data_IF_693034008391
#
_entry.id   IF_693034008391
#
_cell.length_a   1.000
_cell.length_b   1.000
_cell.length_c   1.000
_cell.angle_alpha   90.00
_cell.angle_beta   90.00
_cell.angle_gamma   90.00
#
_symmetry.space_group_name_H-M   'P 1'
#
loop_
_entity.id
_entity.type
_entity.pdbx_description
1 polymer ?
#
# COMPACT_ATOMS: atom_id res chain seq x y z
N UNK A 1 6.49 -1.46 13.19
CA UNK A 1 6.10 -1.23 11.81
C UNK A 1 7.49 -0.77 11.29
N UNK A 2 8.06 -0.98 10.12
CA UNK A 2 9.32 -0.09 9.16
C UNK A 2 8.77 -0.16 8.02
N UNK A 3 9.06 0.75 7.17
CA UNK A 3 9.50 0.54 5.96
C UNK A 3 10.47 0.30 4.85
N UNK A 4 10.95 -0.47 4.46
CA UNK A 4 11.92 -1.43 3.82
C UNK A 4 12.72 -0.98 2.39
N UNK A 5 11.52 -0.58 1.85
CA UNK A 5 11.93 -0.11 0.31
C UNK A 5 10.19 0.57 0.24
N UNK A 6 10.79 2.09 -0.60
CA UNK A 6 9.66 2.44 -1.27
C UNK A 6 9.61 3.41 -2.78
N UNK A 7 9.00 3.55 -3.80
CA UNK A 7 9.11 3.37 -4.68
C UNK A 7 7.75 4.19 -5.60
N UNK A 8 7.94 5.13 -6.59
CA UNK A 8 6.77 5.33 -7.35
C UNK A 8 7.22 6.07 -8.94
N UNK A 9 5.95 5.50 -9.14
CA UNK A 9 6.09 5.99 -11.15
C UNK A 9 4.96 6.84 -11.20
N UNK A 10 5.30 8.14 -12.10
CA UNK A 10 4.25 8.57 -12.56
C UNK A 10 3.38 7.91 -13.36
N UNK A 11 2.02 7.77 -13.41
CA UNK A 11 1.10 6.82 -13.67
C UNK A 11 -0.52 7.38 -14.64
N UNK A 12 -0.60 7.29 -15.32
CA UNK A 12 -1.94 8.34 -16.37
C UNK A 12 -3.04 6.93 -16.97
N UNK A 13 -4.23 7.39 -17.14
CA UNK A 13 -5.26 6.77 -18.16
C UNK A 13 -5.68 7.33 -18.58
N UNK A 14 -6.62 7.19 -19.31
CA UNK A 14 -7.47 8.09 -20.22
C UNK A 14 -8.25 8.91 -19.67
N UNK A 15 -8.69 8.82 -18.30
CA UNK A 15 -9.16 9.72 -17.77
C UNK A 15 -8.84 10.24 -16.13
N UNK A 16 -7.53 9.44 -16.02
CA UNK A 16 -7.17 10.27 -14.85
C UNK A 16 -5.66 10.06 -14.64
N UNK A 17 -4.85 11.39 -14.71
CA UNK A 17 -3.43 11.22 -13.81
C UNK A 17 -2.99 11.04 -12.60
N UNK A 18 -1.95 10.70 -12.63
CA UNK A 18 -2.19 10.05 -10.31
C UNK A 18 -0.19 9.29 -10.35
N UNK A 19 -0.41 8.37 -9.61
CA UNK A 19 0.99 8.05 -9.57
C UNK A 19 0.84 6.45 -8.85
N UNK A 20 1.72 5.77 -9.25
CA UNK A 20 1.91 3.79 -8.73
C UNK A 20 2.73 4.07 -7.54
N UNK A 21 2.40 3.22 -6.63
CA UNK A 21 3.35 3.63 -5.53
C UNK A 21 3.61 1.42 -5.32
N UNK A 22 5.09 1.67 -4.63
CA UNK A 22 5.00 0.69 -4.91
C UNK A 22 5.89 0.32 -3.32
N UNK A 23 5.56 -0.21 -1.88
CA UNK A 23 6.00 -0.24 -0.78
C UNK A 23 6.60 -1.94 -0.56
N UNK A 24 7.71 -2.07 0.52
CA UNK A 24 7.53 -2.93 1.51
C UNK A 24 7.74 -2.21 2.02
N UNK A 25 7.03 -3.10 3.36
CA UNK A 25 7.08 -3.15 4.72
C UNK A 25 7.43 -3.98 5.71
N UNK A 26 7.70 -3.84 6.94
CA UNK A 26 8.16 -5.02 7.63
C UNK A 26 7.65 -4.56 9.00
N UNK A 27 6.94 -5.79 9.55
CA UNK A 27 5.97 -6.21 10.97
C UNK A 27 5.98 -7.13 11.95
N UNK A 28 5.88 -7.09 13.20
CA UNK A 28 5.65 -8.33 13.72
C UNK A 28 4.99 -8.83 13.38
N UNK A 29 4.71 -10.31 13.63
CA UNK A 29 4.35 -11.29 13.13
C UNK A 29 2.97 -11.56 13.85
N UNK A 30 2.13 -10.22 14.67
CA UNK A 30 1.02 -10.53 15.39
C UNK A 30 -0.27 -10.86 14.79
N UNK A 31 -1.41 -11.27 15.78
CA UNK A 31 -2.65 -11.23 14.95
C UNK A 31 -2.94 -10.09 14.32
N UNK A 32 -2.83 -9.21 15.54
CA UNK A 32 -3.00 -7.58 14.78
C UNK A 32 -2.59 -7.05 13.41
N UNK A 33 -1.40 -7.53 13.25
CA UNK A 33 -0.64 -7.01 12.09
C UNK A 33 -1.24 -7.64 11.17
N UNK A 34 -2.04 -9.09 11.42
CA UNK A 34 -2.82 -9.71 10.28
C UNK A 34 -3.94 -9.12 9.70
N UNK A 35 -4.26 -8.62 10.73
CA UNK A 35 -6.28 -8.32 11.08
C UNK A 35 -6.00 -6.75 9.98
N UNK A 36 -4.56 -6.50 10.33
CA UNK A 36 -4.51 -4.96 9.77
C UNK A 36 -4.11 -4.82 8.41
N UNK A 37 -3.21 -5.99 8.33
CA UNK A 37 -2.65 -6.23 6.26
C UNK A 37 -4.24 -6.26 5.49
N UNK A 38 -5.14 -7.12 6.11
CA UNK A 38 -5.99 -7.89 5.53
C UNK A 38 -7.43 -6.47 5.28
N UNK A 39 -7.29 -5.63 6.43
CA UNK A 39 -8.41 -4.59 6.20
C UNK A 39 -7.85 -3.40 5.32
N UNK A 40 -5.90 -3.56 4.44
CA UNK A 40 -6.02 -2.27 4.05
C UNK A 40 -6.92 -1.94 2.41
N UNK A 41 -6.68 -3.28 1.63
CA UNK A 41 -7.48 -2.75 0.71
C UNK A 41 -8.73 -2.29 0.87
N UNK A 42 -9.88 -2.19 1.59
CA UNK A 42 -10.94 -2.22 2.22
C UNK A 42 -11.35 -0.39 2.59
N UNK A 43 -9.51 -0.39 3.38
CA UNK A 43 -9.36 1.27 3.75
C UNK A 43 -9.42 2.47 3.39
N UNK A 44 -10.14 3.38 3.44
CA UNK A 44 -10.27 4.90 2.88
C UNK A 44 -8.94 5.67 3.11
N UNK A 45 -7.99 6.01 2.85
CA UNK A 45 -6.43 6.31 3.19
C UNK A 45 -6.72 8.02 2.47
N UNK A 46 -7.23 9.09 3.56
CA UNK A 46 -7.09 10.03 3.01
C UNK A 46 -5.36 10.94 2.86
N UNK A 47 -5.28 11.24 1.52
CA UNK A 47 -4.35 11.91 1.23
C UNK A 47 -4.66 13.52 0.62
N UNK A 48 -3.73 13.97 1.06
CA UNK A 48 -4.10 15.57 0.42
C UNK A 48 -4.14 15.63 -0.90
N UNK A 49 -4.71 16.08 -1.72
CA UNK A 49 -4.62 16.75 -3.45
C UNK A 49 -4.90 15.72 -3.77
N UNK A 50 -5.61 13.57 -3.60
CA UNK A 50 -5.11 13.09 -4.02
C UNK A 50 -6.50 11.83 -3.36
N UNK A 51 -6.67 11.32 -4.48
CA UNK A 51 -7.22 9.96 -3.95
C UNK A 51 -6.57 8.58 -4.36
N UNK A 52 -6.86 7.62 -3.57
CA UNK A 52 -6.39 6.38 -3.00
C UNK A 52 -7.10 5.65 -3.84
N UNK A 53 -7.16 5.34 -5.68
CA UNK A 53 -8.44 4.33 -6.45
C UNK A 53 -8.15 3.31 -5.98
N UNK A 54 -6.93 2.69 -5.53
CA UNK A 54 -7.01 1.06 -5.69
C UNK A 54 -5.27 0.71 -4.09
N UNK A 55 -5.85 -0.18 -3.47
CA UNK A 55 -4.44 -0.48 -2.88
C UNK A 55 -4.65 -2.11 -2.45
N UNK A 56 -3.61 -2.68 -3.07
CA UNK A 56 -3.66 -4.17 -2.72
C UNK A 56 -2.02 -4.58 -1.77
N UNK A 57 -2.39 -5.46 -1.08
CA UNK A 57 -1.40 -6.22 -0.58
C UNK A 57 -0.96 -7.74 -1.76
N UNK A 58 0.37 -7.17 -2.40
CA UNK A 58 0.77 -8.06 -3.64
C UNK A 58 1.30 -9.24 -3.04
N UNK A 59 1.90 -8.82 -1.65
CA UNK A 59 2.53 -9.97 -1.38
C UNK A 59 3.00 -10.07 0.01
N UNK A 60 2.67 -11.63 1.01
CA UNK A 60 2.98 -11.40 2.16
C UNK A 60 3.88 -12.89 2.54
N UNK A 61 4.97 -12.79 3.20
CA UNK A 61 5.59 -13.49 3.94
C UNK A 61 5.70 -12.95 5.42
N UNK A 62 5.86 -14.36 6.24
CA UNK A 62 6.18 -14.51 7.45
C UNK A 62 7.17 -15.22 7.80
N UNK A 63 8.90 -14.96 8.56
CA UNK A 63 9.72 -15.87 8.93
C UNK A 63 10.24 -15.20 10.22
N UNK A 64 11.16 -16.45 10.92
CA UNK A 64 11.34 -15.96 12.12
C UNK A 64 10.35 -14.69 13.27
N UNK A 65 8.77 -14.78 13.40
CA UNK A 65 8.16 -13.82 13.99
C UNK A 65 8.09 -12.30 13.03
N UNK A 66 8.29 -12.03 11.96
CA UNK A 66 8.87 -10.85 11.01
C UNK A 66 7.57 -11.74 9.90
N UNK A 67 6.81 -10.50 9.44
CA UNK A 67 5.97 -10.32 8.17
C UNK A 67 6.55 -9.27 7.53
N UNK A 68 7.09 -9.37 5.98
CA UNK A 68 7.07 -8.46 5.14
C UNK A 68 5.92 -8.93 4.48
N UNK A 69 5.38 -7.34 3.95
CA UNK A 69 4.15 -6.90 3.02
C UNK A 69 4.44 -6.26 1.95
N UNK A 70 4.15 -6.58 0.47
CA UNK A 70 4.61 -6.06 -0.07
C UNK A 70 3.05 -5.22 -0.80
N UNK A 71 2.98 -3.94 -1.07
CA UNK A 71 1.85 -3.12 -1.12
C UNK A 71 2.09 -2.45 -2.62
N UNK A 72 0.85 -2.10 -3.17
CA UNK A 72 0.35 -1.44 -4.50
C UNK A 72 -0.54 -0.28 -4.24
N UNK A 73 -0.05 1.21 -4.45
CA UNK A 73 -1.08 1.50 -4.22
C UNK A 73 -1.61 2.51 -5.35
N UNK A 74 -2.50 3.26 -6.05
CA UNK A 74 -2.68 3.88 -6.54
C UNK A 74 -3.36 4.85 -6.32
N UNK A 75 -2.41 6.17 -7.08
CA UNK A 75 -3.31 7.54 -6.33
C UNK A 75 -3.53 8.45 -8.03
N UNK A 76 -4.55 8.67 -7.68
CA UNK A 76 -5.43 9.54 -9.02
C UNK A 76 -5.11 11.39 -8.23
N UNK A 77 -4.76 12.18 -9.34
CA UNK A 77 -5.25 13.62 -8.46
C UNK A 77 -6.43 14.15 -8.43
N UNK A 78 -7.24 15.29 -7.62
CA UNK A 78 -8.27 15.29 -6.66
C UNK A 78 -8.30 16.60 -7.36
N UNK A 79 -9.54 16.96 -8.49
CA UNK A 79 -9.28 18.26 -8.97
C UNK A 79 -9.98 19.62 -7.53
#
# INVERSE_FOLDING_TARGET
MTIVAARWVRWASASFDGGRHELTIELEATPAAARWLMALPETELPIPGHLVADLIVVQRATVCGRTTARLEVLTVEAC
#
